data_IF_229740975093
#
_entry.id   IF_229740975093
#
_cell.length_a   1.000
_cell.length_b   1.000
_cell.length_c   1.000
_cell.angle_alpha   90.00
_cell.angle_beta   90.00
_cell.angle_gamma   90.00
#
_symmetry.space_group_name_H-M   'P 1'
#
loop_
_entity.id
_entity.type
_entity.pdbx_description
1 polymer ?
#
# COMPACT_ATOMS: atom_id res chain seq x y z
N UNK A 1 -28.16 -40.47 10.43
CA UNK A 1 -27.23 -38.91 10.79
C UNK A 1 -26.76 -38.76 9.01
N UNK A 2 -27.17 -38.03 7.93
CA UNK A 2 -26.59 -38.10 6.70
C UNK A 2 -25.51 -36.44 6.80
N UNK A 3 -24.50 -36.89 6.64
CA UNK A 3 -23.33 -36.12 6.11
C UNK A 3 -23.41 -35.49 4.57
N UNK A 4 -24.13 -34.36 4.88
CA UNK A 4 -24.14 -33.64 3.84
C UNK A 4 -22.58 -32.85 3.15
N UNK A 5 -22.18 -33.35 2.21
CA UNK A 5 -20.36 -32.82 1.74
C UNK A 5 -20.95 -31.14 1.08
N UNK A 6 -20.89 -30.41 1.79
CA UNK A 6 -21.49 -29.12 1.31
C UNK A 6 -20.11 -28.28 0.51
N UNK A 7 -20.05 -28.35 -0.87
CA UNK A 7 -18.95 -28.04 -1.62
C UNK A 7 -19.32 -26.10 -2.08
N UNK A 8 -17.99 -25.73 -0.55
CA UNK A 8 -18.03 -24.51 -0.42
C UNK A 8 -17.12 -23.54 -1.61
N UNK A 9 -18.00 -22.68 -2.64
CA UNK A 9 -17.40 -21.89 -3.44
C UNK A 9 -16.94 -21.14 -2.68
N UNK A 10 -15.52 -20.78 -2.26
CA UNK A 10 -15.18 -19.24 -1.90
C UNK A 10 -15.03 -18.07 -2.68
N UNK A 11 -16.00 -17.24 -2.73
CA UNK A 11 -15.83 -15.71 -3.58
C UNK A 11 -15.02 -15.18 -2.77
N UNK A 12 -13.83 -14.45 -3.28
CA UNK A 12 -12.83 -14.27 -3.12
C UNK A 12 -13.70 -12.22 -2.57
N UNK A 13 -14.01 -12.44 -1.74
CA UNK A 13 -14.87 -10.75 -1.01
C UNK A 13 -13.21 -9.94 -0.44
N UNK A 14 -12.86 -9.25 -2.01
CA UNK A 14 -12.12 -7.80 -1.31
C UNK A 14 -12.62 -7.25 -0.19
N UNK A 15 -12.20 -7.52 0.61
CA UNK A 15 -12.68 -6.38 1.81
C UNK A 15 -12.13 -4.83 2.08
N UNK A 16 -12.51 -4.35 0.93
CA UNK A 16 -11.22 -3.27 0.46
C UNK A 16 -10.76 -2.62 -0.63
N UNK A 17 -10.68 -1.45 -1.44
CA UNK A 17 -10.33 -1.09 -2.71
C UNK A 17 -9.23 -0.90 -2.61
N UNK A 18 -8.25 -0.29 -1.26
CA UNK A 18 -7.14 -0.21 -0.99
C UNK A 18 -6.06 -1.60 -1.28
N UNK A 19 -4.83 -1.35 -1.77
CA UNK A 19 -3.67 -2.43 -2.02
C UNK A 19 -2.51 -1.33 -2.15
N UNK A 20 -1.64 -1.93 -0.73
CA UNK A 20 -0.73 -1.33 -0.77
C UNK A 20 0.48 -1.44 -1.59
N UNK A 21 0.96 -0.31 -2.73
CA UNK A 21 1.66 -0.26 -3.39
C UNK A 21 2.92 -1.55 -3.46
N UNK A 22 3.83 -2.34 -4.37
CA UNK A 22 4.59 -3.44 -4.56
C UNK A 22 6.22 -2.04 -5.10
N UNK A 23 6.98 -2.63 -3.84
CA UNK A 23 8.17 -2.04 -4.66
C UNK A 23 8.95 -2.35 -6.17
N UNK A 24 9.72 -1.78 -6.86
CA UNK A 24 9.85 -1.99 -8.12
C UNK A 24 10.96 -2.77 -7.60
N UNK A 25 11.17 -3.98 -8.60
CA UNK A 25 12.23 -4.73 -8.68
C UNK A 25 13.39 -4.16 -9.07
N UNK A 26 14.31 -2.76 -10.22
CA UNK A 26 14.77 -2.32 -10.42
C UNK A 26 15.10 -1.65 -9.01
N UNK A 27 14.47 -0.93 -8.05
CA UNK A 27 14.59 -0.21 -7.21
C UNK A 27 15.08 -1.07 -5.95
N UNK A 28 14.53 -1.92 -5.42
CA UNK A 28 14.65 -2.76 -4.77
C UNK A 28 16.65 -3.92 -5.10
N UNK A 29 16.77 -3.92 -5.76
CA UNK A 29 18.33 -4.22 -6.35
C UNK A 29 19.15 -3.18 -6.33
N UNK A 30 18.97 -2.24 -6.87
CA UNK A 30 19.53 -0.72 -6.73
C UNK A 30 20.11 -0.62 -5.52
N UNK A 31 18.73 -0.08 -4.62
CA UNK A 31 19.11 0.08 -3.35
C UNK A 31 19.73 -1.08 -2.20
N UNK A 32 19.89 -2.33 -2.99
CA UNK A 32 20.59 -2.88 -2.13
C UNK A 32 19.70 -3.90 -0.96
N UNK A 33 18.03 -3.60 -1.20
CA UNK A 33 16.82 -3.88 -0.21
C UNK A 33 16.62 -5.30 -0.65
N UNK A 34 16.01 -5.94 1.15
CA UNK A 34 14.99 -7.21 0.61
C UNK A 34 13.63 -7.21 0.89
N UNK A 35 12.96 -7.69 1.14
CA UNK A 35 11.49 -7.80 1.02
C UNK A 35 11.36 -7.27 2.68
N UNK A 36 12.26 -8.09 3.85
CA UNK A 36 11.90 -7.85 5.17
C UNK A 36 12.38 -6.32 5.38
N UNK A 37 12.93 -5.59 4.53
CA UNK A 37 13.20 -3.85 4.35
C UNK A 37 11.79 -3.29 4.14
N UNK A 38 11.23 -4.03 3.75
CA UNK A 38 9.36 -3.16 3.61
C UNK A 38 8.43 -3.60 4.07
N UNK A 39 7.75 -2.62 4.85
CA UNK A 39 6.36 -3.22 5.79
C UNK A 39 5.11 -2.53 4.92
N UNK A 40 4.42 -3.04 4.99
CA UNK A 40 2.94 -2.79 4.40
C UNK A 40 1.92 -2.84 5.20
N UNK A 41 1.46 -1.70 5.18
CA UNK A 41 0.36 -1.62 6.34
C UNK A 41 -1.35 -1.32 5.42
N UNK A 42 -2.07 -1.87 6.14
CA UNK A 42 -3.47 -1.22 5.60
C UNK A 42 -4.13 -1.15 7.09
N UNK A 43 -5.20 -0.47 7.02
CA UNK A 43 -6.11 0.11 8.14
C UNK A 43 -7.35 0.51 7.58
N UNK A 44 -8.34 0.03 8.51
CA UNK A 44 -9.65 0.24 8.36
C UNK A 44 -10.38 1.14 9.57
N UNK A 45 -11.29 2.37 9.81
CA UNK A 45 -11.77 3.32 10.57
C UNK A 45 -13.17 3.31 10.32
N UNK A 46 -13.91 2.92 11.68
CA UNK A 46 -14.80 2.26 12.15
C UNK A 46 -16.23 1.83 10.83
N UNK A 47 -17.25 1.52 11.45
CA UNK A 47 -18.01 0.68 10.53
C UNK A 47 -19.39 1.77 10.22
N UNK A 48 -19.77 1.62 9.00
CA UNK A 48 -21.18 2.00 8.33
C UNK A 48 -22.09 1.23 8.51
N UNK A 49 -23.35 1.74 9.13
CA UNK A 49 -24.91 1.13 9.35
C UNK A 49 -25.52 1.23 8.73
N UNK A 50 -25.82 2.06 7.50
CA UNK A 50 -26.08 2.48 6.39
C UNK A 50 -26.79 1.30 5.52
N UNK A 51 -28.07 0.83 5.30
CA UNK A 51 -28.55 -0.65 4.87
C UNK A 51 -27.93 -0.92 3.49
N UNK A 52 -27.20 -0.24 2.56
CA UNK A 52 -26.87 -0.44 1.59
C UNK A 52 -25.41 -0.79 2.10
N UNK A 53 -24.54 -0.20 3.05
CA UNK A 53 -23.27 -0.10 3.09
C UNK A 53 -23.20 -0.52 4.65
N UNK A 54 -23.82 -1.46 5.04
CA UNK A 54 -23.46 -2.29 6.56
C UNK A 54 -22.60 -2.79 6.97
N UNK A 55 -21.98 -2.35 7.66
CA UNK A 55 -20.58 -3.01 7.73
C UNK A 55 -19.19 -2.81 7.44
N UNK A 56 -19.26 -2.15 6.01
CA UNK A 56 -18.36 -1.16 5.29
C UNK A 56 -17.64 -0.32 6.15
N UNK A 57 -16.13 -0.31 6.01
CA UNK A 57 -15.02 0.77 6.69
C UNK A 57 -15.55 2.05 6.23
N UNK A 58 -15.95 3.26 7.21
CA UNK A 58 -16.26 4.57 7.17
C UNK A 58 -15.00 5.22 6.30
N UNK A 59 -13.80 4.91 6.83
CA UNK A 59 -12.72 5.25 5.94
C UNK A 59 -11.36 3.76 6.24
N UNK A 60 -10.91 4.27 4.89
CA UNK A 60 -10.01 2.62 4.65
C UNK A 60 -8.56 3.38 3.79
N UNK A 61 -7.34 2.77 4.29
CA UNK A 61 -6.01 3.19 3.43
C UNK A 61 -4.95 2.31 3.16
N UNK A 62 -4.14 2.07 2.87
CA UNK A 62 -2.69 1.59 2.44
C UNK A 62 -1.41 2.93 2.56
N UNK A 63 -0.45 1.62 3.07
CA UNK A 63 1.17 2.54 3.20
C UNK A 63 1.92 1.21 2.83
N UNK A 64 2.71 1.63 1.98
CA UNK A 64 4.18 0.73 2.02
C UNK A 64 5.30 2.26 2.49
N UNK A 65 5.64 1.23 3.52
CA UNK A 65 6.93 1.85 4.17
C UNK A 65 8.46 0.93 3.55
N UNK A 66 9.51 1.52 4.04
CA UNK A 66 10.77 0.77 3.85
C UNK A 66 11.76 1.78 5.06
N UNK A 67 12.31 0.92 5.76
CA UNK A 67 13.18 1.32 6.82
C UNK A 67 13.81 2.53 6.15
N UNK A 68 14.35 3.88 6.65
CA UNK A 68 15.14 4.73 6.39
C UNK A 68 16.07 4.36 6.27
N UNK A 69 16.96 3.66 7.05
CA UNK A 69 18.20 3.14 7.68
C UNK A 69 18.93 1.42 6.58
N UNK A 70 17.96 1.22 6.05
CA UNK A 70 18.19 -0.01 4.81
C UNK A 70 18.44 1.04 3.33
N UNK A 71 17.54 1.73 3.33
CA UNK A 71 18.02 2.76 1.96
C UNK A 71 19.29 3.63 1.67
N UNK A 72 20.32 2.51 1.55
CA UNK A 72 21.68 2.68 0.98
C UNK A 72 21.46 3.31 -1.05
N UNK A 73 21.66 4.76 -1.21
CA UNK A 73 21.72 4.76 -2.27
C UNK A 73 23.74 5.18 -3.18
N UNK A 74 23.59 4.36 -4.46
CA UNK A 74 24.78 4.92 -4.49
C UNK A 74 25.38 6.78 -4.40
N UNK A 75 26.82 6.83 -4.50
CA UNK A 75 27.17 8.41 -3.78
C UNK A 75 26.12 9.01 -5.98
N UNK A 76 25.68 10.12 -5.46
CA UNK A 76 25.10 10.86 -6.67
C UNK A 76 23.35 10.79 -6.48
N UNK A 77 23.35 9.37 -6.00
CA UNK A 77 21.54 9.61 -6.33
C UNK A 77 20.68 9.95 -5.02
N UNK A 78 19.69 10.59 -5.48
CA UNK A 78 18.79 11.04 -4.36
C UNK A 78 17.77 10.30 -4.35
N UNK A 79 16.47 10.18 -3.76
CA UNK A 79 15.27 9.86 -3.19
C UNK A 79 14.26 11.21 -3.51
N UNK A 80 13.27 11.05 -4.62
CA UNK A 80 12.34 11.64 -4.38
C UNK A 80 10.76 10.78 -4.36
N UNK A 81 9.85 11.98 -3.73
CA UNK A 81 8.48 11.26 -4.03
C UNK A 81 7.67 12.28 -4.62
N UNK A 82 7.13 11.14 -5.77
CA UNK A 82 5.99 11.87 -6.60
C UNK A 82 4.49 11.27 -6.13
N UNK A 83 4.23 12.64 -5.73
CA UNK A 83 2.52 12.52 -5.39
C UNK A 83 1.53 12.64 -6.47
N UNK A 84 0.65 11.59 -6.37
CA UNK A 84 -0.44 11.57 -7.51
C UNK A 84 -1.73 11.28 -7.19
N UNK A 85 -2.47 12.34 -7.67
CA UNK A 85 -3.90 12.59 -7.41
C UNK A 85 -5.00 12.17 -8.13
N UNK A 86 -5.79 10.91 -8.50
CA UNK A 86 -6.37 10.67 -9.51
C UNK A 86 -5.61 10.29 -11.09
N UNK A 87 -4.88 9.81 -11.12
CA UNK A 87 -3.62 9.50 -12.02
C UNK A 87 -2.67 10.56 -12.30
N UNK A 88 -2.96 11.71 -11.75
CA UNK A 88 -2.67 12.70 -12.65
C UNK A 88 -1.56 13.66 -11.49
N UNK A 89 -0.05 13.55 -11.90
CA UNK A 89 1.38 14.29 -10.52
C UNK A 89 0.85 15.18 -10.39
N UNK A 90 0.94 15.78 -8.68
CA UNK A 90 0.14 16.92 -8.51
C UNK A 90 1.69 17.74 -7.74
N UNK A 91 2.68 16.92 -7.33
CA UNK A 91 3.54 17.76 -6.87
C UNK A 91 4.62 16.33 -6.70
N UNK A 92 6.00 16.41 -6.41
CA UNK A 92 7.45 16.00 -6.45
C UNK A 92 7.96 16.59 -5.59
N UNK A 93 8.44 15.46 -4.08
CA UNK A 93 8.98 16.33 -3.00
C UNK A 93 10.66 15.58 -2.77
N UNK A 94 11.64 16.20 -2.49
CA UNK A 94 12.55 15.24 -1.73
C UNK A 94 12.39 15.07 -0.57
N UNK A 95 13.85 14.08 -0.06
CA UNK A 95 13.78 13.53 1.55
C UNK A 95 13.84 14.65 2.41
N UNK A 96 13.64 15.86 2.60
CA UNK A 96 13.62 16.92 3.38
C UNK A 96 12.50 17.37 3.24
N UNK A 97 11.36 17.12 2.11
CA UNK A 97 10.07 17.30 2.00
C UNK A 97 10.31 18.64 0.91
N UNK A 98 10.84 19.21 0.31
CA UNK A 98 11.38 20.06 -0.46
C UNK A 98 10.42 20.05 -1.45
N UNK A 99 9.79 20.77 -1.97
CA UNK A 99 9.31 21.02 -3.41
C UNK A 99 10.44 20.93 -4.46
N UNK A 100 10.06 20.35 -5.68
CA UNK A 100 10.87 19.67 -6.70
C UNK A 100 10.39 20.05 -7.86
N UNK A 101 9.09 20.27 -8.17
CA UNK A 101 8.10 20.52 -8.84
C UNK A 101 7.42 20.75 -8.61
#
# INVERSE_FOLDING_TARGET
PHETCCHVRPTWTLFGVFTPAYPLSHFVKRASLSEDDFTRIGWKIGRSNEFKYSGRPLREGCLLAVRKSAIVLPDEEKLAWVVTVDGTVRTMVDAEMNELY
#
